data_IF_416396516237
#
_entry.id   IF_416396516237
#
_cell.length_a   1.000
_cell.length_b   1.000
_cell.length_c   1.000
_cell.angle_alpha   90.00
_cell.angle_beta   90.00
_cell.angle_gamma   90.00
#
_symmetry.space_group_name_H-M   'P 1'
#
loop_
_entity.id
_entity.type
_entity.pdbx_description
1 polymer ?
#
# COMPACT_ATOMS: atom_id res chain seq x y z
N UNK A 1 -6.14 17.30 8.85
CA UNK A 1 -5.48 16.01 10.04
C UNK A 1 -3.84 15.77 9.45
N UNK A 2 -3.11 16.39 9.96
CA UNK A 2 -1.76 16.05 9.68
C UNK A 2 -1.58 14.91 11.02
N UNK A 3 -1.07 13.84 10.57
CA UNK A 3 -0.14 12.85 11.79
C UNK A 3 0.87 13.15 11.45
N UNK A 4 1.41 13.79 12.25
CA UNK A 4 2.78 14.59 12.65
C UNK A 4 4.17 13.00 12.68
N UNK A 5 4.83 13.00 11.82
CA UNK A 5 5.88 12.03 11.72
C UNK A 5 5.38 10.76 10.79
N UNK A 6 4.35 10.97 10.07
CA UNK A 6 3.73 9.89 8.61
C UNK A 6 4.67 9.86 7.35
N UNK A 7 5.48 9.39 7.31
CA UNK A 7 6.37 9.13 6.38
C UNK A 7 6.05 8.10 5.23
N UNK A 8 4.76 7.65 5.59
CA UNK A 8 4.01 6.79 4.14
C UNK A 8 2.76 6.15 4.92
N UNK A 9 1.80 5.90 4.01
CA UNK A 9 0.62 5.43 3.92
C UNK A 9 0.63 4.39 2.74
N UNK A 10 -0.36 3.75 3.22
CA UNK A 10 -0.64 2.30 2.05
C UNK A 10 -2.59 2.48 2.01
N UNK A 11 -3.24 2.97 1.52
CA UNK A 11 -4.35 2.28 1.02
C UNK A 11 -5.19 1.74 -0.08
N UNK A 12 -5.44 0.94 0.74
CA UNK A 12 -6.18 -0.46 0.10
C UNK A 12 -7.51 -0.54 0.00
N UNK A 13 -8.36 -0.36 -1.58
CA UNK A 13 -10.03 -0.05 -1.44
C UNK A 13 -9.81 -2.14 -1.31
N UNK A 14 -10.98 -2.44 -1.32
CA UNK A 14 -11.13 -3.80 -1.48
C UNK A 14 -12.02 -4.25 -2.53
N UNK A 15 -12.81 -3.13 -2.89
CA UNK A 15 -13.58 -3.35 -4.27
C UNK A 15 -13.54 -2.67 -5.40
N UNK A 16 -11.67 -2.38 -5.24
CA UNK A 16 -11.31 -1.83 -6.02
C UNK A 16 -9.75 -1.87 -5.90
N UNK A 17 -8.90 -2.00 -7.65
CA UNK A 17 -7.85 -2.97 -7.71
C UNK A 17 -6.57 -1.85 -7.48
N UNK A 18 -6.54 -0.69 -7.72
CA UNK A 18 -4.95 -0.01 -7.06
C UNK A 18 -4.84 -0.02 -6.25
N UNK A 19 -3.99 -0.78 -5.38
CA UNK A 19 -3.00 -0.44 -3.97
C UNK A 19 -2.40 0.55 -4.33
N UNK A 20 -2.67 2.30 -3.84
CA UNK A 20 -2.07 2.93 -3.88
C UNK A 20 -0.68 3.11 -2.55
N UNK A 21 0.13 3.52 -3.19
CA UNK A 21 1.19 4.01 -2.01
C UNK A 21 1.41 5.25 -1.95
N UNK A 22 1.51 5.99 -0.95
CA UNK A 22 2.13 7.22 -0.85
C UNK A 22 3.02 7.53 0.34
N UNK A 23 4.41 7.84 -0.18
CA UNK A 23 5.32 8.00 0.73
C UNK A 23 6.21 9.34 0.07
N UNK A 24 6.06 9.97 1.28
CA UNK A 24 7.47 10.92 1.28
C UNK A 24 9.01 10.50 1.06
N UNK A 25 9.52 10.63 -0.19
CA UNK A 25 11.05 10.60 -0.54
C UNK A 25 11.77 11.66 0.14
N UNK A 26 13.59 11.31 -0.23
CA UNK A 26 14.32 11.98 0.62
C UNK A 26 14.15 13.36 0.37
N UNK A 27 13.64 13.74 -0.82
CA UNK A 27 13.66 15.53 -0.78
C UNK A 27 12.06 15.91 -0.55
N UNK A 28 11.92 14.89 0.44
CA UNK A 28 10.52 15.70 1.88
C UNK A 28 9.29 15.71 0.27
N UNK A 29 8.93 14.80 -0.83
CA UNK A 29 7.88 15.32 -1.46
C UNK A 29 6.83 14.00 -1.42
N UNK A 30 6.02 14.26 -1.06
CA UNK A 30 4.95 13.11 -1.47
C UNK A 30 4.67 12.38 -2.62
N UNK A 31 4.89 10.68 -3.07
CA UNK A 31 4.72 10.59 -4.25
C UNK A 31 3.98 9.13 -4.24
N UNK A 32 3.23 9.38 -5.00
CA UNK A 32 2.11 8.43 -5.37
C UNK A 32 2.36 7.10 -6.31
N UNK A 33 2.40 5.92 -5.91
CA UNK A 33 2.75 4.68 -6.68
C UNK A 33 1.27 4.17 -6.31
N UNK A 34 0.83 3.56 -7.81
CA UNK A 34 -0.36 2.82 -7.99
C UNK A 34 0.27 1.45 -8.33
N UNK A 35 -0.41 0.69 -7.93
CA UNK A 35 0.07 -1.15 -8.00
C UNK A 35 -1.18 -1.44 -8.40
N UNK A 36 -1.62 -1.90 -9.60
CA UNK A 36 -2.91 -2.98 -10.25
C UNK A 36 -2.69 -4.14 -10.40
N UNK A 37 -3.36 -4.73 -10.97
CA UNK A 37 -3.47 -5.99 -10.88
C UNK A 37 -2.69 -6.70 -11.75
N UNK A 38 -1.61 -8.06 -10.73
CA UNK A 38 -0.34 -8.84 -11.65
C UNK A 38 0.52 -8.02 -11.61
N UNK A 39 0.73 -6.82 -10.98
CA UNK A 39 2.09 -5.61 -10.48
C UNK A 39 2.33 -6.59 -8.81
N UNK A 40 3.69 -6.42 -8.62
CA UNK A 40 4.29 -6.04 -7.25
C UNK A 40 4.54 -5.32 -6.58
N UNK A 41 3.99 -5.35 -5.55
CA UNK A 41 4.01 -3.90 -4.88
C UNK A 41 5.95 -3.41 -3.86
N UNK A 42 5.92 -2.49 -4.15
CA UNK A 42 7.61 -2.43 -3.29
C UNK A 42 7.40 -0.75 -2.19
N UNK A 43 7.08 -1.39 -1.28
CA UNK A 43 6.70 -0.68 -0.05
C UNK A 43 7.91 -0.19 0.67
N UNK A 44 9.05 0.76 0.35
CA UNK A 44 10.64 0.44 0.22
C UNK A 44 10.76 1.30 1.91
N UNK A 45 10.31 1.69 2.53
CA UNK A 45 10.66 2.38 4.02
C UNK A 45 10.53 1.05 5.04
N UNK A 46 9.35 0.16 4.58
CA UNK A 46 9.12 -1.40 5.67
C UNK A 46 9.47 -2.53 5.18
N UNK A 47 10.76 -2.14 3.73
CA UNK A 47 11.35 -3.38 2.68
C UNK A 47 10.65 -4.61 2.24
N UNK A 48 9.11 -4.07 2.26
CA UNK A 48 7.85 -5.21 1.79
C UNK A 48 7.86 -5.25 0.21
N UNK A 49 7.90 -6.55 -0.12
CA UNK A 49 7.78 -6.79 -1.69
C UNK A 49 6.75 -7.91 -1.79
N UNK A 50 5.67 -7.54 -2.32
CA UNK A 50 4.80 -8.65 -2.17
C UNK A 50 3.85 -8.58 -3.93
N UNK A 51 3.21 -9.67 -4.35
CA UNK A 51 2.00 -9.67 -5.35
C UNK A 51 0.98 -8.80 -4.96
N UNK A 52 0.36 -8.13 -5.77
CA UNK A 52 -0.69 -7.48 -5.47
C UNK A 52 -2.19 -8.34 -4.90
N UNK A 53 -1.87 -9.46 -5.51
CA UNK A 53 -2.75 -11.05 -5.45
C UNK A 53 -2.72 -11.67 -3.69
N UNK A 54 -1.44 -11.85 -3.30
CA UNK A 54 -1.04 -12.18 -2.13
C UNK A 54 -1.73 -10.58 -0.87
N UNK A 55 -1.90 -9.65 -1.43
CA UNK A 55 -2.25 -8.52 -0.65
C UNK A 55 -3.78 -8.64 -0.04
N UNK A 56 -4.08 -8.86 -1.58
CA UNK A 56 -5.85 -9.18 -1.32
C UNK A 56 -6.80 -10.62 -0.63
N UNK A 57 -5.46 -11.65 -1.10
CA UNK A 57 -6.16 -12.60 -0.69
C UNK A 57 -5.74 -12.43 1.19
N UNK A 58 -4.97 -12.13 1.46
CA UNK A 58 -4.41 -11.89 3.20
C UNK A 58 -5.82 -11.29 3.84
N UNK A 59 -6.03 -9.90 3.21
CA UNK A 59 -7.09 -8.90 4.10
C UNK A 59 -8.43 -9.53 3.88
N UNK A 60 -8.89 -10.51 2.30
CA UNK A 60 -10.05 -10.84 2.38
C UNK A 60 -10.25 -12.03 3.28
N UNK A 61 -9.08 -12.63 3.75
CA UNK A 61 -9.10 -13.77 5.16
C UNK A 61 -9.40 -13.33 6.11
N UNK A 62 -9.00 -12.03 6.60
CA UNK A 62 -8.55 -11.61 8.11
C UNK A 62 -10.26 -10.53 8.48
N UNK A 63 -11.09 -10.17 7.15
CA UNK A 63 -11.97 -9.62 7.08
C UNK A 63 -13.80 -11.08 6.95
N UNK A 64 -13.20 -12.17 6.82
CA UNK A 64 -14.03 -12.92 7.18
C UNK A 64 -13.88 -13.86 8.35
N UNK A 65 -12.39 -13.82 9.19
CA UNK A 65 -12.04 -14.12 10.62
C UNK A 65 -12.36 -13.50 11.78
N UNK A 66 -12.83 -11.80 11.33
CA UNK A 66 -12.62 -10.82 12.12
C UNK A 66 -14.11 -10.25 12.73
#
# INVERSE_FOLDING_TARGET
MRIEGLEEYVLIDIEQIPVEYLCCNLKVRWVLYSYGKGKEVNFAKVNLKSSIAFIYDVISLEILIG
#
